data_IF_977992739864
#
_entry.id   IF_977992739864
#
_cell.length_a   1.000
_cell.length_b   1.000
_cell.length_c   1.000
_cell.angle_alpha   90.00
_cell.angle_beta   90.00
_cell.angle_gamma   90.00
#
_symmetry.space_group_name_H-M   'P 1'
#
loop_
_entity.id
_entity.type
_entity.pdbx_description
1 polymer ?
#
# COMPACT_ATOMS: atom_id res chain seq x y z
N UNK A 1 13.34 13.80 12.56
CA UNK A 1 13.42 14.27 11.24
C UNK A 1 13.65 15.81 11.79
N UNK A 2 13.39 16.79 12.45
CA UNK A 2 13.49 18.13 12.37
C UNK A 2 14.57 18.33 13.17
N UNK A 3 15.95 17.64 13.39
CA UNK A 3 17.31 18.30 13.82
C UNK A 3 18.07 17.63 12.84
N UNK A 4 17.96 16.88 12.23
CA UNK A 4 19.07 16.72 10.51
C UNK A 4 18.88 18.02 9.80
N UNK A 5 18.03 18.25 9.07
CA UNK A 5 17.91 19.40 8.42
C UNK A 5 18.51 20.56 9.22
N UNK A 6 18.28 20.97 10.34
CA UNK A 6 18.68 22.05 11.19
C UNK A 6 20.60 22.12 10.49
N UNK A 7 21.25 20.88 10.87
CA UNK A 7 22.89 20.81 10.61
C UNK A 7 22.91 20.94 9.56
N UNK A 8 22.75 19.86 8.73
CA UNK A 8 22.69 20.71 7.12
C UNK A 8 23.12 22.27 7.09
N UNK A 9 21.61 23.10 7.11
CA UNK A 9 21.39 24.08 7.07
C UNK A 9 22.68 25.15 7.40
N UNK A 10 23.19 24.87 8.66
CA UNK A 10 24.42 25.38 9.60
C UNK A 10 25.80 25.49 9.01
N UNK A 11 25.81 23.85 8.53
CA UNK A 11 26.60 23.26 7.40
C UNK A 11 26.83 24.00 6.27
N UNK A 12 26.08 24.15 5.07
CA UNK A 12 26.04 25.47 4.16
C UNK A 12 26.54 27.06 4.41
N UNK A 13 25.78 27.64 5.61
CA UNK A 13 25.86 28.74 5.94
C UNK A 13 27.26 29.34 6.09
N UNK A 14 27.65 28.23 7.03
CA UNK A 14 29.17 27.99 7.28
C UNK A 14 30.17 28.17 5.98
N UNK A 15 29.70 27.51 5.21
CA UNK A 15 30.51 27.27 3.86
C UNK A 15 30.69 28.12 2.93
N UNK A 16 29.46 29.08 3.12
CA UNK A 16 29.08 30.26 1.81
C UNK A 16 29.99 31.30 2.79
N UNK A 17 30.30 31.42 4.12
CA UNK A 17 30.83 32.48 4.72
C UNK A 17 32.14 32.16 4.52
N UNK A 18 32.66 30.79 4.36
CA UNK A 18 34.30 31.01 4.44
C UNK A 18 34.53 31.44 2.91
N UNK A 19 33.74 31.00 1.95
CA UNK A 19 33.97 31.28 0.39
C UNK A 19 34.40 32.57 0.02
N UNK A 20 33.38 33.48 1.03
CA UNK A 20 32.98 34.58 0.95
C UNK A 20 34.46 35.55 1.21
N UNK A 21 34.92 35.10 2.48
CA UNK A 21 35.54 36.01 3.37
C UNK A 21 37.18 35.02 2.33
N UNK A 22 37.37 34.27 2.10
CA UNK A 22 38.24 33.90 1.03
C UNK A 22 38.62 34.80 -0.02
N UNK A 23 37.16 35.17 -0.99
CA UNK A 23 36.94 35.96 -2.21
C UNK A 23 37.81 37.15 -1.68
N UNK A 24 37.23 37.57 -0.19
CA UNK A 24 38.12 39.33 -0.18
C UNK A 24 38.78 39.13 0.07
N UNK A 25 39.48 38.69 0.98
CA UNK A 25 41.15 38.46 1.09
C UNK A 25 41.54 38.07 -0.36
N UNK A 26 41.59 37.75 -1.70
CA UNK A 26 42.08 37.76 -2.66
C UNK A 26 41.94 38.62 -3.20
N UNK A 27 40.73 39.54 -2.91
CA UNK A 27 40.80 40.68 -3.85
C UNK A 27 41.34 41.83 -3.00
N UNK A 28 41.73 41.59 -2.12
CA UNK A 28 42.35 42.65 -1.17
C UNK A 28 44.02 42.43 -1.37
N UNK A 29 44.53 41.49 -1.60
CA UNK A 29 45.55 40.67 -2.03
C UNK A 29 45.91 41.66 -3.78
N UNK A 30 45.06 41.29 -4.11
CA UNK A 30 45.90 41.57 -5.65
C UNK A 30 45.24 43.80 -5.77
N UNK A 31 44.98 43.73 -4.75
CA UNK A 31 44.98 45.55 -4.74
C UNK A 31 46.16 45.60 -4.83
N UNK A 32 46.73 45.04 -3.63
CA UNK A 32 47.64 45.85 -2.65
C UNK A 32 49.01 45.47 -3.37
N UNK A 33 48.96 44.04 -3.98
CA UNK A 33 49.83 43.98 -5.00
C UNK A 33 49.94 44.87 -6.08
N UNK A 34 48.98 45.36 -6.60
CA UNK A 34 48.99 46.40 -7.91
C UNK A 34 49.45 47.69 -7.15
N UNK A 35 49.00 47.62 -6.00
CA UNK A 35 49.37 49.28 -5.22
C UNK A 35 50.62 49.74 -5.14
N UNK A 36 51.67 47.89 -4.94
CA UNK A 36 53.32 48.24 -4.57
C UNK A 36 53.75 48.14 -5.95
N UNK A 37 53.35 47.85 -6.75
CA UNK A 37 54.05 47.64 -8.34
C UNK A 37 53.96 49.19 -8.46
N UNK A 38 53.02 50.06 -8.22
CA UNK A 38 52.40 51.48 -8.87
C UNK A 38 53.70 52.20 -8.06
N UNK A 39 53.99 51.98 -6.70
CA UNK A 39 55.13 52.75 -5.64
C UNK A 39 56.59 52.28 -5.42
N UNK A 40 56.71 51.24 -6.02
CA UNK A 40 58.06 50.81 -6.55
C UNK A 40 58.80 51.39 -7.48
N UNK A 41 59.23 52.76 -7.51
CA UNK A 41 60.48 53.47 -8.68
C UNK A 41 61.50 53.03 -8.53
N UNK A 42 62.34 52.13 -9.37
CA UNK A 42 63.58 52.27 -9.37
C UNK A 42 64.73 53.35 -8.99
N UNK A 43 64.77 52.77 -7.28
CA UNK A 43 65.59 54.61 -6.95
C UNK A 43 66.67 54.52 -7.71
N UNK A 44 67.42 55.58 -8.21
CA UNK A 44 69.10 54.62 -8.79
C UNK A 44 69.75 55.02 -7.28
N UNK A 45 70.84 54.28 -7.14
CA UNK A 45 71.29 53.67 -6.22
C UNK A 45 72.60 54.96 -5.57
N UNK A 46 72.47 55.42 -4.58
CA UNK A 46 73.42 56.75 -4.34
C UNK A 46 74.77 56.93 -3.87
N UNK A 47 75.11 55.76 -4.46
CA UNK A 47 77.12 55.69 -4.59
C UNK A 47 77.32 56.44 -5.48
N UNK A 48 76.96 56.45 -6.76
CA UNK A 48 77.82 57.17 -7.88
C UNK A 48 77.43 58.90 -8.20
N UNK A 49 78.20 59.39 -7.15
CA UNK A 49 78.00 61.27 -7.25
C UNK A 49 79.36 60.86 -6.89
N UNK A 50 80.31 61.05 -7.82
CA UNK A 50 81.13 61.61 -7.99
C UNK A 50 81.84 62.57 -9.19
N UNK A 51 82.08 63.99 -9.14
CA UNK A 51 82.79 64.82 -9.92
C UNK A 51 81.99 64.90 -11.11
N UNK A 52 81.11 66.09 -11.56
CA UNK A 52 81.68 66.99 -12.33
C UNK A 52 80.18 67.94 -12.47
N UNK A 53 80.86 69.45 -12.22
CA UNK A 53 80.18 70.28 -12.45
C UNK A 53 80.50 70.53 -13.30
N UNK A 54 79.25 70.45 -14.37
CA UNK A 54 78.92 71.33 -15.71
C UNK A 54 77.67 71.63 -16.05
N UNK A 55 77.53 72.95 -16.66
CA UNK A 55 75.86 73.63 -16.11
C UNK A 55 75.19 73.02 -17.18
N UNK A 56 73.89 72.09 -16.81
CA UNK A 56 72.83 71.90 -17.76
C UNK A 56 71.46 72.55 -17.09
N UNK A 57 71.30 74.16 -17.57
CA UNK A 57 70.05 74.69 -17.06
C UNK A 57 69.03 73.77 -18.29
N UNK A 58 69.39 72.96 -19.09
CA UNK A 58 68.40 72.54 -19.91
C UNK A 58 67.23 71.06 -19.69
N UNK A 59 67.77 70.35 -18.79
CA UNK A 59 67.54 69.16 -18.40
C UNK A 59 66.29 68.47 -17.76
N UNK A 60 66.22 69.67 -16.55
CA UNK A 60 65.26 69.90 -15.48
C UNK A 60 63.78 70.12 -15.75
N UNK A 61 63.93 71.04 -16.77
CA UNK A 61 62.48 71.79 -17.15
C UNK A 61 61.75 70.55 -17.77
N UNK A 62 61.82 69.94 -18.81
CA UNK A 62 61.50 68.22 -19.03
C UNK A 62 61.53 67.28 -18.34
N UNK A 63 61.83 66.92 -17.59
CA UNK A 63 61.94 66.06 -16.30
C UNK A 63 60.63 66.61 -14.73
N UNK A 64 60.86 67.95 -15.20
CA UNK A 64 59.23 68.30 -14.19
C UNK A 64 58.43 68.57 -14.83
N UNK A 65 58.37 69.14 -16.50
CA UNK A 65 56.76 68.76 -17.38
C UNK A 65 56.41 67.21 -17.30
N UNK A 66 57.30 65.93 -17.20
CA UNK A 66 56.93 64.39 -17.38
C UNK A 66 56.07 64.50 -15.77
N UNK A 67 57.15 65.32 -14.90
CA UNK A 67 56.10 64.86 -13.44
C UNK A 67 55.38 65.87 -13.11
N UNK A 68 54.90 66.61 -13.83
CA UNK A 68 53.42 67.45 -13.99
C UNK A 68 52.45 66.24 -14.68
N UNK A 69 52.80 65.96 -15.90
CA UNK A 69 51.40 65.08 -16.85
C UNK A 69 51.22 63.82 -15.40
N UNK A 70 52.31 63.26 -14.92
CA UNK A 70 52.21 61.90 -14.05
C UNK A 70 51.11 62.56 -13.13
N UNK A 71 51.28 63.38 -12.56
CA UNK A 71 50.90 63.78 -11.14
C UNK A 71 49.44 63.75 -11.81
N UNK A 72 48.80 64.80 -12.53
CA UNK A 72 47.38 64.61 -13.22
C UNK A 72 47.34 63.47 -13.62
N UNK A 73 47.92 62.77 -14.55
CA UNK A 73 47.13 61.42 -14.31
C UNK A 73 46.65 60.92 -13.11
N UNK A 74 47.78 60.55 -12.19
CA UNK A 74 47.65 60.60 -10.93
C UNK A 74 45.97 60.40 -10.19
N UNK A 75 46.17 62.28 -10.09
CA UNK A 75 44.98 63.08 -10.04
C UNK A 75 43.30 62.08 -9.86
N UNK A 76 43.62 62.31 -12.27
CA UNK A 76 42.62 61.52 -12.22
C UNK A 76 42.34 59.97 -12.14
N UNK A 77 42.96 59.58 -12.17
CA UNK A 77 42.73 57.88 -11.72
C UNK A 77 42.21 57.88 -10.24
N UNK A 78 42.52 59.12 -9.13
CA UNK A 78 42.61 59.08 -7.61
C UNK A 78 40.74 59.07 -8.10
N UNK A 79 40.42 60.83 -8.73
CA UNK A 79 39.16 60.52 -8.78
C UNK A 79 37.90 59.83 -9.14
N UNK A 80 38.57 58.96 -10.28
CA UNK A 80 38.05 58.00 -11.14
C UNK A 80 37.42 56.99 -9.51
N UNK A 81 38.81 56.35 -8.95
CA UNK A 81 38.24 55.73 -8.21
C UNK A 81 37.88 56.04 -7.06
N UNK A 82 37.53 57.30 -6.95
CA UNK A 82 36.79 57.80 -5.62
C UNK A 82 34.90 57.84 -6.08
N UNK A 83 34.94 58.19 -7.55
CA UNK A 83 33.80 58.40 -8.09
C UNK A 83 33.58 56.22 -7.97
N UNK A 84 34.07 55.50 -8.21
CA UNK A 84 33.55 54.23 -8.48
C UNK A 84 33.06 53.26 -6.87
N UNK A 85 33.92 54.19 -6.19
CA UNK A 85 33.65 53.34 -5.07
C UNK A 85 32.77 54.02 -4.34
N UNK A 86 32.26 55.37 -4.41
CA UNK A 86 30.85 55.75 -4.10
C UNK A 86 29.70 54.47 -4.78
N UNK A 87 29.75 54.80 -5.97
CA UNK A 87 28.79 53.71 -6.69
C UNK A 87 28.97 52.60 -6.13
N UNK A 88 30.17 51.40 -5.99
CA UNK A 88 30.05 50.32 -5.50
C UNK A 88 28.85 50.33 -3.77
N UNK A 89 29.20 51.68 -3.31
CA UNK A 89 28.98 51.76 -1.88
C UNK A 89 27.46 51.57 -1.95
N UNK A 90 27.05 52.57 -2.86
CA UNK A 90 25.41 52.71 -3.03
C UNK A 90 24.85 51.38 -3.42
N UNK A 91 25.57 50.36 -4.21
CA UNK A 91 25.22 49.25 -4.87
C UNK A 91 25.04 48.36 -3.38
N UNK A 92 25.97 48.00 -2.98
CA UNK A 92 26.28 47.33 -1.61
C UNK A 92 24.91 47.40 -0.64
N UNK A 93 24.71 48.70 -0.75
CA UNK A 93 23.44 48.94 0.74
C UNK A 93 22.71 49.05 0.02
N UNK A 94 22.26 49.06 -1.22
CA UNK A 94 20.86 48.08 -1.91
C UNK A 94 20.99 47.05 -1.36
N UNK A 95 22.04 46.24 -1.94
CA UNK A 95 21.89 44.95 -2.21
C UNK A 95 21.70 44.23 -0.79
N UNK A 96 22.37 44.69 0.41
CA UNK A 96 22.10 45.15 1.64
C UNK A 96 20.67 44.59 2.17
N UNK A 97 19.91 45.83 1.81
CA UNK A 97 18.16 46.15 1.86
C UNK A 97 17.26 45.35 1.66
N UNK A 98 17.61 44.79 0.06
CA UNK A 98 17.01 43.76 -0.34
C UNK A 98 17.26 42.34 0.03
N UNK A 99 18.26 42.12 0.43
CA UNK A 99 18.98 40.84 1.44
C UNK A 99 18.05 40.80 2.60
N UNK A 100 18.41 42.05 3.26
CA UNK A 100 17.38 41.90 4.43
C UNK A 100 15.73 41.71 4.88
N UNK A 101 15.16 42.51 3.56
CA UNK A 101 13.65 42.71 3.06
C UNK A 101 13.23 40.82 2.81
N UNK A 102 14.17 40.01 2.10
CA UNK A 102 13.95 39.35 1.75
C UNK A 102 13.89 37.95 2.93
N UNK A 103 14.98 37.88 3.93
CA UNK A 103 15.01 37.46 4.81
C UNK A 103 14.00 37.98 6.06
N UNK A 104 13.07 38.49 5.82
CA UNK A 104 11.93 38.95 7.39
C UNK A 104 10.62 38.35 6.35
N UNK A 105 11.14 38.57 4.63
CA UNK A 105 9.80 38.05 4.29
C UNK A 105 9.49 36.41 4.20
N UNK A 106 10.76 35.49 4.17
CA UNK A 106 10.67 34.36 4.48
C UNK A 106 10.57 33.53 5.68
N UNK A 107 11.37 34.48 7.05
CA UNK A 107 11.07 34.41 7.99
C UNK A 107 9.14 33.93 8.62
N UNK A 108 8.64 35.00 8.12
CA UNK A 108 7.34 35.53 8.60
C UNK A 108 6.66 33.85 7.45
N UNK A 109 6.88 33.65 6.13
CA UNK A 109 6.31 32.53 5.40
C UNK A 109 6.66 31.57 5.95
N UNK A 110 8.06 30.79 6.72
CA UNK A 110 8.44 29.88 7.43
C UNK A 110 7.00 30.25 8.57
N UNK A 111 7.03 31.06 9.48
CA UNK A 111 6.68 31.40 10.09
C UNK A 111 5.29 30.36 9.97
N UNK A 112 3.89 31.02 8.75
CA UNK A 112 3.06 30.81 8.75
C UNK A 112 2.70 29.32 8.51
N UNK A 113 3.68 28.91 7.70
CA UNK A 113 3.96 27.11 7.65
C UNK A 113 3.69 26.53 8.30
N UNK A 114 4.61 27.09 9.58
CA UNK A 114 4.56 26.53 10.96
C UNK A 114 3.21 25.95 11.31
N UNK A 115 2.85 27.55 11.83
CA UNK A 115 1.67 27.56 12.77
C UNK A 115 0.59 26.51 11.48
N UNK A 116 0.16 26.87 10.62
CA UNK A 116 -0.33 25.97 9.63
C UNK A 116 -0.27 24.29 9.71
N UNK A 117 1.07 23.83 9.15
CA UNK A 117 1.21 22.33 9.82
C UNK A 117 0.78 21.81 11.39
N UNK A 118 0.81 22.58 12.42
CA UNK A 118 1.07 22.37 13.66
C UNK A 118 -0.90 22.48 14.07
N UNK A 119 -1.50 23.52 13.21
CA UNK A 119 -3.12 23.07 13.20
C UNK A 119 -3.69 21.93 12.58
N UNK A 120 -2.85 21.12 11.86
CA UNK A 120 -3.46 20.26 10.74
C UNK A 120 -2.92 19.31 11.58
N UNK A 121 -1.94 19.28 12.07
CA UNK A 121 -1.62 18.05 12.73
C UNK A 121 -2.57 18.09 14.27
N UNK A 122 -2.98 19.11 14.93
CA UNK A 122 -3.95 19.10 16.22
C UNK A 122 -4.84 18.26 15.48
N UNK A 123 -5.82 18.36 14.01
CA UNK A 123 -7.48 18.46 13.75
C UNK A 123 -7.30 16.99 13.30
N UNK A 124 -5.88 16.34 12.57
CA UNK A 124 -5.96 15.14 13.03
C UNK A 124 -5.66 14.49 14.05
N UNK A 125 -5.13 14.55 15.06
CA UNK A 125 -5.02 13.85 16.34
C UNK A 125 -6.17 14.10 16.91
N UNK A 126 -7.02 14.92 16.82
CA UNK A 126 -8.31 14.84 17.50
C UNK A 126 -9.10 13.69 16.71
N UNK A 127 -9.08 13.32 15.09
CA UNK A 127 -9.90 12.97 14.33
C UNK A 127 -9.26 11.58 14.27
N UNK A 128 -8.17 11.25 14.69
CA UNK A 128 -7.63 10.07 15.00
C UNK A 128 -8.03 9.41 15.76
N UNK A 129 -8.37 10.21 17.24
CA UNK A 129 -8.73 9.74 18.60
C UNK A 129 -10.10 9.45 18.36
N UNK A 130 -10.99 10.23 17.76
CA UNK A 130 -12.88 9.85 17.43
C UNK A 130 -12.60 8.57 16.54
N UNK A 131 -12.27 8.10 16.12
CA UNK A 131 -12.23 7.26 14.74
C UNK A 131 -11.70 5.70 15.96
N UNK A 132 -10.36 5.93 16.60
CA UNK A 132 -10.07 4.81 17.50
C UNK A 132 -10.97 4.69 18.66
N UNK A 133 -12.13 5.78 19.18
CA UNK A 133 -13.02 5.54 20.33
C UNK A 133 -14.12 5.07 19.61
N UNK A 134 -14.72 5.25 18.44
CA UNK A 134 -15.92 4.42 17.46
C UNK A 134 -16.06 3.24 16.92
N UNK A 135 -14.27 2.71 16.73
CA UNK A 135 -14.22 1.72 16.06
C UNK A 135 -14.13 0.16 17.47
N UNK A 136 -13.72 1.39 18.60
CA UNK A 136 -13.24 0.43 20.17
C UNK A 136 -14.93 0.27 20.26
N UNK A 137 -15.85 1.18 20.45
CA UNK A 137 -17.24 1.17 20.60
C UNK A 137 -17.99 -0.23 19.63
N UNK A 138 -17.74 -0.29 18.44
CA UNK A 138 -18.35 -0.72 17.32
C UNK A 138 -17.75 -2.38 17.68
N UNK A 139 -16.41 -2.51 17.67
CA UNK A 139 -16.07 -3.78 18.76
C UNK A 139 -16.74 -4.46 19.52
N UNK A 140 -16.83 -3.91 21.08
CA UNK A 140 -17.68 -4.28 21.60
C UNK A 140 -18.77 -4.26 21.87
N UNK A 141 -20.05 -3.77 21.04
CA UNK A 141 -20.81 -3.94 20.75
C UNK A 141 -21.25 -5.38 19.62
N UNK A 142 -20.48 -5.29 18.92
CA UNK A 142 -20.34 -6.91 18.45
C UNK A 142 -19.88 -7.88 19.01
N UNK A 143 -18.97 -7.79 20.02
CA UNK A 143 -18.34 -9.05 20.95
C UNK A 143 -19.81 -9.32 21.80
N UNK A 144 -20.86 -8.39 21.68
CA UNK A 144 -22.11 -8.90 22.84
C UNK A 144 -22.80 -9.30 21.75
N UNK A 145 -22.89 -9.05 20.63
CA UNK A 145 -24.15 -9.28 19.97
C UNK A 145 -23.55 -10.74 19.49
N UNK A 146 -22.40 -11.13 19.34
CA UNK A 146 -22.22 -12.44 18.98
C UNK A 146 -21.75 -13.29 20.24
N UNK A 147 -21.48 -12.99 21.48
CA UNK A 147 -21.90 -13.86 22.75
C UNK A 147 -23.60 -14.18 22.26
N UNK A 148 -24.19 -12.92 22.29
CA UNK A 148 -26.11 -13.06 22.34
C UNK A 148 -26.03 -14.38 21.61
N UNK A 149 -25.80 -14.72 19.84
CA UNK A 149 -25.98 -15.69 19.62
C UNK A 149 -25.22 -17.46 19.56
N UNK A 150 -24.04 -16.93 19.87
CA UNK A 150 -23.26 -18.11 20.77
C UNK A 150 -24.04 -18.60 21.78
N UNK A 151 -24.82 -18.01 22.20
CA UNK A 151 -25.80 -18.03 23.43
C UNK A 151 -27.52 -18.79 22.75
N UNK A 152 -27.38 -18.42 21.98
CA UNK A 152 -28.79 -18.91 21.38
C UNK A 152 -28.53 -20.20 20.45
N UNK A 153 -27.32 -20.36 19.85
CA UNK A 153 -27.13 -21.36 18.96
C UNK A 153 -27.18 -22.37 20.17
N UNK A 154 -26.28 -22.64 21.06
CA UNK A 154 -26.16 -23.66 22.23
C UNK A 154 -27.59 -23.83 23.07
N UNK A 155 -29.09 -23.51 22.93
CA UNK A 155 -30.15 -23.04 23.47
C UNK A 155 -31.03 -23.80 22.28
N UNK A 156 -30.71 -23.76 21.18
CA UNK A 156 -31.17 -24.59 19.70
C UNK A 156 -30.59 -25.98 19.79
N UNK A 157 -29.29 -25.95 20.18
CA UNK A 157 -28.58 -27.04 20.39
C UNK A 157 -29.42 -28.36 21.31
N UNK A 158 -29.41 -27.99 22.60
CA UNK A 158 -30.46 -28.72 23.68
C UNK A 158 -31.55 -28.62 23.43
N UNK A 159 -32.37 -27.52 22.74
CA UNK A 159 -33.82 -27.98 22.02
C UNK A 159 -34.10 -29.10 21.42
N UNK A 160 -33.06 -28.83 20.04
CA UNK A 160 -33.24 -29.90 18.82
C UNK A 160 -32.32 -31.69 19.55
N UNK A 161 -32.20 -31.74 20.93
CA UNK A 161 -31.75 -32.65 20.98
C UNK A 161 -33.06 -33.56 22.35
N UNK A 162 -33.46 -32.52 22.81
CA UNK A 162 -34.75 -32.74 23.63
C UNK A 162 -36.28 -33.52 22.17
N UNK A 163 -36.23 -32.28 21.07
CA UNK A 163 -37.30 -33.25 20.21
C UNK A 163 -36.96 -34.62 19.95
N UNK A 164 -35.39 -34.73 19.37
CA UNK A 164 -35.32 -36.01 19.41
C UNK A 164 -35.57 -37.23 19.86
N UNK A 165 -35.07 -36.75 21.10
CA UNK A 165 -35.69 -37.67 22.28
C UNK A 165 -37.39 -38.21 22.52
N UNK A 166 -38.06 -37.09 22.41
CA UNK A 166 -39.42 -36.80 22.33
C UNK A 166 -39.86 -38.12 20.85
N UNK A 167 -39.44 -37.78 19.76
CA UNK A 167 -39.45 -38.97 18.87
C UNK A 167 -39.31 -39.95 19.05
N UNK A 168 -38.17 -40.29 19.34
CA UNK A 168 -37.94 -41.47 19.96
C UNK A 168 -39.20 -42.10 21.28
N UNK A 169 -39.52 -41.73 22.15
CA UNK A 169 -40.33 -42.06 22.63
C UNK A 169 -41.93 -41.88 22.05
N UNK A 170 -42.46 -40.98 20.91
CA UNK A 170 -43.54 -41.53 20.42
C UNK A 170 -43.11 -42.69 19.63
N UNK A 171 -42.16 -42.67 18.35
CA UNK A 171 -42.10 -44.05 18.21
C UNK A 171 -41.73 -45.30 19.03
N UNK A 172 -41.54 -45.23 19.73
CA UNK A 172 -41.52 -46.22 20.62
C UNK A 172 -43.04 -46.57 21.26
N UNK A 173 -43.79 -45.88 21.44
CA UNK A 173 -45.55 -45.47 22.14
C UNK A 173 -46.01 -46.73 20.76
N UNK A 174 -45.59 -45.96 19.71
CA UNK A 174 -46.68 -46.04 18.64
C UNK A 174 -46.12 -47.43 18.72
N UNK A 175 -44.94 -48.21 18.42
CA UNK A 175 -44.91 -49.53 18.32
C UNK A 175 -45.24 -50.17 19.02
N UNK A 176 -45.42 -49.68 20.79
CA UNK A 176 -46.29 -50.70 21.63
C UNK A 176 -47.65 -51.01 21.36
N UNK A 177 -48.41 -49.68 21.39
CA UNK A 177 -49.93 -49.55 20.68
C UNK A 177 -50.19 -50.75 19.47
N UNK A 178 -49.13 -50.20 18.53
CA UNK A 178 -49.65 -51.33 17.29
C UNK A 178 -49.21 -52.76 18.07
N UNK A 179 -48.32 -53.26 18.56
CA UNK A 179 -48.16 -54.60 18.94
C UNK A 179 -49.27 -55.00 19.72
N UNK A 180 -50.28 -53.86 20.93
CA UNK A 180 -51.08 -54.05 21.72
C UNK A 180 -52.66 -54.64 20.89
N UNK A 181 -52.38 -54.16 19.76
CA UNK A 181 -53.40 -54.00 19.01
C UNK A 181 -53.37 -55.35 18.31
N UNK A 182 -52.22 -55.85 17.68
CA UNK A 182 -51.96 -56.94 17.37
C UNK A 182 -52.15 -58.55 18.06
N UNK A 183 -51.69 -58.20 19.36
CA UNK A 183 -52.25 -59.14 20.10
C UNK A 183 -54.00 -59.13 20.39
N UNK A 184 -54.73 -58.11 20.51
CA UNK A 184 -56.17 -57.90 20.81
C UNK A 184 -56.91 -58.55 19.44
N UNK A 185 -56.34 -57.84 18.34
CA UNK A 185 -56.92 -58.74 17.13
C UNK A 185 -56.50 -60.26 17.09
N UNK A 186 -55.35 -60.49 16.89
CA UNK A 186 -55.42 -62.23 17.04
C UNK A 186 -55.84 -62.97 18.13
N UNK A 187 -56.09 -62.02 19.72
CA UNK A 187 -56.85 -63.21 20.03
C UNK A 187 -58.14 -62.68 19.90
N UNK A 188 -59.18 -61.72 19.28
CA UNK A 188 -60.49 -61.84 18.05
C UNK A 188 -60.28 -62.80 16.77
N UNK A 189 -59.06 -62.77 16.62
CA UNK A 189 -58.90 -63.34 14.90
C UNK A 189 -58.99 -65.58 15.28
N UNK A 190 -58.04 -65.24 16.42
CA UNK A 190 -58.28 -67.02 16.93
C UNK A 190 -59.63 -67.16 18.04
N UNK A 191 -60.38 -66.17 18.23
CA UNK A 191 -62.08 -66.76 18.42
C UNK A 191 -62.66 -66.66 16.87
N UNK A 192 -61.97 -65.91 16.13
CA UNK A 192 -62.59 -66.25 14.49
C UNK A 192 -62.02 -67.54 14.10
N UNK A 193 -61.02 -67.83 14.33
CA UNK A 193 -60.67 -68.91 13.55
C UNK A 193 -60.27 -70.14 14.42
N UNK A 194 -61.28 -70.55 14.53
CA UNK A 194 -61.60 -71.92 15.28
C UNK A 194 -62.48 -72.51 13.85
N UNK A 195 -62.34 -71.96 12.68
CA UNK A 195 -63.04 -71.83 11.35
C UNK A 195 -61.69 -71.41 10.27
N UNK A 196 -60.67 -72.78 10.22
CA UNK A 196 -60.09 -73.04 9.02
C UNK A 196 -58.21 -72.14 9.38
N UNK A 197 -57.48 -73.17 8.24
CA UNK A 197 -55.94 -73.14 8.38
C UNK A 197 -55.43 -72.66 7.62
N UNK A 198 -53.68 -72.34 7.46
CA UNK A 198 -53.33 -71.07 6.45
C UNK A 198 -52.38 -71.50 5.58
N UNK A 199 -51.33 -71.26 5.01
CA UNK A 199 -49.96 -70.88 5.13
C UNK A 199 -48.93 -69.71 5.14
N UNK A 200 -47.82 -69.80 5.52
CA UNK A 200 -46.06 -69.20 5.74
C UNK A 200 -45.83 -68.12 5.00
N UNK A 201 -44.85 -67.62 5.76
CA UNK A 201 -43.65 -67.13 5.17
C UNK A 201 -43.27 -66.17 5.04
N UNK A 202 -42.06 -65.99 6.96
CA UNK A 202 -40.30 -65.69 6.51
C UNK A 202 -39.94 -64.05 5.85
N UNK A 203 -39.74 -63.12 6.38
CA UNK A 203 -38.26 -62.95 6.63
C UNK A 203 -37.28 -62.13 5.64
N UNK A 204 -36.93 -61.42 6.06
CA UNK A 204 -35.89 -60.30 5.71
C UNK A 204 -34.71 -60.59 4.71
N UNK A 205 -34.06 -59.24 3.95
CA UNK A 205 -32.70 -58.97 3.24
C UNK A 205 -32.98 -57.85 3.23
N UNK A 206 -31.68 -57.10 4.21
CA UNK A 206 -30.92 -56.13 4.16
C UNK A 206 -29.55 -56.37 4.52
N UNK A 207 -28.76 -55.91 3.47
CA UNK A 207 -27.53 -55.89 3.44
C UNK A 207 -26.57 -55.39 1.93
N UNK A 208 -26.88 -54.21 1.28
CA UNK A 208 -26.25 -53.36 0.53
C UNK A 208 -26.17 -51.92 1.13
N UNK A 209 -25.13 -51.32 1.67
CA UNK A 209 -25.41 -49.78 1.90
C UNK A 209 -24.18 -49.49 0.98
N UNK A 210 -24.51 -48.83 -0.48
CA UNK A 210 -23.99 -48.09 -0.89
C UNK A 210 -24.43 -46.63 0.19
N UNK A 211 -23.07 -45.82 -0.08
CA UNK A 211 -23.19 -44.48 0.40
C UNK A 211 -24.36 -43.88 0.72
N UNK A 212 -25.44 -44.14 1.49
CA UNK A 212 -26.45 -43.36 1.54
C UNK A 212 -26.69 -42.45 2.15
N UNK A 213 -26.82 -41.26 1.89
CA UNK A 213 -27.24 -39.66 1.98
C UNK A 213 -26.10 -38.63 1.62
N UNK A 214 -25.74 -38.83 -0.08
CA UNK A 214 -25.41 -37.50 -0.90
C UNK A 214 -26.78 -37.06 -0.93
N UNK A 215 -27.50 -36.25 -0.39
CA UNK A 215 -28.48 -35.38 -0.06
C UNK A 215 -28.02 -33.85 -0.76
N UNK A 216 -28.94 -33.99 -2.14
CA UNK A 216 -28.70 -32.22 -2.73
C UNK A 216 -29.52 -31.86 -1.62
N UNK A 217 -28.55 -30.36 -0.75
CA UNK A 217 -28.77 -29.42 0.06
C UNK A 217 -29.88 -28.33 -0.40
N UNK A 218 -29.30 -27.62 -1.33
CA UNK A 218 -29.87 -26.64 -2.36
C UNK A 218 -29.55 -26.91 -3.83
N UNK A 219 -30.48 -26.52 -4.48
CA UNK A 219 -30.44 -25.84 -6.05
C UNK A 219 -30.32 -24.56 -5.98
N UNK A 220 -29.52 -23.66 -6.78
CA UNK A 220 -29.56 -22.59 -6.96
C UNK A 220 -28.93 -22.04 -8.03
N UNK A 221 -29.93 -20.77 -8.79
CA UNK A 221 -29.41 -20.20 -9.99
C UNK A 221 -28.04 -19.39 -9.73
N UNK A 222 -26.95 -19.66 -10.36
CA UNK A 222 -25.56 -18.91 -10.49
C UNK A 222 -25.43 -17.04 -11.20
N UNK A 223 -26.70 -17.09 -11.97
CA UNK A 223 -26.75 -16.41 -12.78
C UNK A 223 -27.51 -15.08 -12.02
N UNK A 224 -26.67 -13.62 -12.37
CA UNK A 224 -27.15 -12.58 -11.93
C UNK A 224 -27.48 -11.96 -12.81
N UNK A 225 -28.41 -10.79 -12.24
CA UNK A 225 -29.14 -10.16 -13.16
C UNK A 225 -28.13 -9.06 -14.25
N UNK A 226 -27.25 -8.71 -14.01
CA UNK A 226 -26.16 -7.89 -14.77
C UNK A 226 -25.20 -9.37 -15.63
N UNK A 227 -25.36 -10.67 -16.01
CA UNK A 227 -25.24 -11.39 -16.85
C UNK A 227 -25.31 -11.57 -18.69
N UNK A 228 -24.41 -11.57 -18.92
CA UNK A 228 -24.68 -11.04 -20.50
C UNK A 228 -25.14 -12.20 -21.11
N UNK A 229 -25.16 -13.30 -20.53
CA UNK A 229 -24.63 -14.88 -21.09
C UNK A 229 -25.04 -15.91 -20.27
N UNK A 230 -25.20 -17.35 -20.84
CA UNK A 230 -25.44 -18.41 -19.59
C UNK A 230 -24.25 -18.23 -18.68
N UNK A 231 -23.92 -18.50 -17.47
CA UNK A 231 -23.23 -18.74 -16.45
C UNK A 231 -22.22 -19.68 -17.22
N UNK A 232 -20.55 -19.61 -17.20
CA UNK A 232 -19.80 -21.15 -17.24
C UNK A 232 -18.60 -21.47 -16.50
N UNK A 233 -19.29 -22.13 -15.15
CA UNK A 233 -18.59 -21.99 -14.49
C UNK A 233 -17.47 -22.63 -14.82
N UNK A 234 -16.52 -22.55 -14.34
CA UNK A 234 -15.16 -23.07 -14.65
C UNK A 234 -14.64 -24.01 -13.25
N UNK A 235 -15.02 -23.29 -12.07
CA UNK A 235 -13.70 -23.28 -11.06
C UNK A 235 -14.50 -23.04 -9.84
N UNK A 236 -15.08 -23.75 -8.57
CA UNK A 236 -15.56 -23.05 -7.36
C UNK A 236 -14.85 -23.87 -6.09
N UNK A 237 -14.92 -22.87 -5.14
CA UNK A 237 -14.55 -23.02 -3.83
C UNK A 237 -15.00 -22.82 -2.78
N UNK A 238 -15.10 -23.30 -1.78
CA UNK A 238 -15.89 -23.28 -0.71
C UNK A 238 -14.59 -22.33 0.41
N UNK A 239 -14.65 -21.16 0.98
CA UNK A 239 -14.32 -20.40 1.91
C UNK A 239 -14.32 -20.36 3.28
N UNK A 240 -13.48 -20.44 4.06
CA UNK A 240 -13.85 -21.09 5.34
C UNK A 240 -14.64 -19.43 5.74
N UNK A 241 -16.13 -20.17 6.18
CA UNK A 241 -17.05 -18.84 6.64
C UNK A 241 -18.34 -19.39 6.10
N UNK A 242 -18.65 -20.41 5.07
CA UNK A 242 -19.28 -20.92 4.32
C UNK A 242 -19.60 -19.82 2.94
N UNK A 243 -19.07 -19.08 2.60
CA UNK A 243 -19.36 -18.58 1.33
C UNK A 243 -18.59 -19.51 -0.16
N UNK A 244 -19.27 -19.30 -0.93
CA UNK A 244 -18.87 -20.07 -2.45
C UNK A 244 -18.22 -18.51 -2.82
N UNK A 245 -17.17 -19.48 -3.38
CA UNK A 245 -16.24 -18.37 -4.57
C UNK A 245 -16.78 -19.00 -5.87
N UNK A 246 -16.89 -18.61 -6.55
CA UNK A 246 -17.44 -18.85 -8.30
C UNK A 246 -16.46 -18.44 -9.50
N UNK A 247 -15.84 -18.81 -10.27
CA UNK A 247 -15.25 -18.54 -11.46
C UNK A 247 -16.10 -18.66 -12.91
N UNK A 248 -16.74 -17.42 -13.32
CA UNK A 248 -17.60 -17.66 -14.09
C UNK A 248 -16.92 -17.02 -15.87
N UNK A 249 -16.07 -17.65 -16.46
CA UNK A 249 -15.51 -17.60 -17.80
C UNK A 249 -16.36 -16.97 -18.61
N UNK A 250 -17.24 -17.94 -18.78
CA UNK A 250 -18.10 -17.08 -20.16
C UNK A 250 -19.14 -15.45 -20.00
N UNK A 251 -18.90 -15.13 -18.62
CA UNK A 251 -19.37 -13.49 -18.18
C UNK A 251 -18.15 -12.93 -17.51
N UNK A 252 -16.99 -13.14 -17.52
CA UNK A 252 -15.40 -12.75 -17.17
C UNK A 252 -15.81 -12.16 -15.89
N UNK A 253 -16.39 -13.01 -15.07
CA UNK A 253 -16.59 -12.97 -13.38
C UNK A 253 -16.15 -13.70 -12.70
N UNK A 254 -15.52 -13.04 -11.30
CA UNK A 254 -15.83 -14.17 -10.00
C UNK A 254 -16.74 -13.41 -8.95
N UNK A 255 -17.91 -14.60 -8.74
CA UNK A 255 -18.33 -14.56 -7.69
C UNK A 255 -18.94 -14.88 -6.59
N UNK A 256 -19.33 -14.01 -5.62
CA UNK A 256 -19.26 -14.51 -4.53
C UNK A 256 -20.89 -14.60 -4.01
N UNK A 257 -21.16 -15.98 -3.50
CA UNK A 257 -22.54 -16.74 -2.74
C UNK A 257 -22.42 -17.20 -1.57
N UNK A 258 -23.54 -17.30 -0.39
CA UNK A 258 -23.79 -17.96 0.12
C UNK A 258 -24.03 -19.52 0.21
N UNK A 259 -23.72 -20.41 0.82
CA UNK A 259 -24.03 -22.01 1.12
C UNK A 259 -25.94 -21.75 0.74
N UNK A 260 -26.27 -21.01 0.55
CA UNK A 260 -28.32 -20.65 0.53
C UNK A 260 -28.42 -20.35 -1.14
N UNK A 261 -27.63 -20.32 -1.84
CA UNK A 261 -27.85 -19.72 -2.97
C UNK A 261 -27.57 -18.39 -3.24
N UNK A 262 -27.61 -17.49 -2.33
CA UNK A 262 -27.84 -16.14 -2.03
C UNK A 262 -26.70 -15.67 -2.58
N UNK A 263 -27.03 -14.35 -3.84
CA UNK A 263 -25.76 -13.74 -4.45
C UNK A 263 -25.41 -12.24 -2.94
N UNK A 264 -23.37 -12.52 -2.91
CA UNK A 264 -23.47 -11.51 -2.36
C UNK A 264 -22.45 -10.69 -3.28
N UNK A 265 -21.42 -11.10 -3.93
CA UNK A 265 -20.77 -9.74 -4.35
C UNK A 265 -20.53 -10.68 -5.92
N UNK A 266 -20.25 -9.52 -6.50
CA UNK A 266 -19.35 -10.07 -8.51
C UNK A 266 -18.26 -8.89 -8.74
N UNK A 267 -16.96 -9.80 -8.88
CA UNK A 267 -15.84 -8.89 -9.55
C UNK A 267 -16.18 -9.22 -11.14
N UNK A 268 -16.11 -7.82 -11.43
CA UNK A 268 -15.71 -7.94 -12.90
C UNK A 268 -14.50 -8.05 -13.44
N UNK A 269 -13.42 -9.44 -14.16
CA UNK A 269 -11.91 -9.57 -14.47
C UNK A 269 -11.60 -8.96 -15.91
N UNK A 270 -10.27 -8.73 -16.21
CA UNK A 270 -9.96 -7.89 -17.05
C UNK A 270 -9.80 -8.53 -18.17
N UNK A 271 -10.47 -10.24 -18.45
CA UNK A 271 -10.22 -11.73 -19.54
C UNK A 271 -10.90 -12.34 -18.47
N UNK A 272 -11.14 -13.43 -19.72
CA UNK A 272 -11.50 -14.71 -19.03
C UNK A 272 -11.15 -15.60 -17.93
N UNK A 273 -11.79 -15.79 -16.57
CA UNK A 273 -10.59 -16.09 -15.47
C UNK A 273 -10.73 -17.67 -15.41
N UNK A 274 -10.14 -18.62 -15.21
CA UNK A 274 -10.14 -20.11 -15.13
C UNK A 274 -9.94 -20.69 -13.77
N UNK A 275 -9.23 -20.68 -12.95
CA UNK A 275 -9.09 -21.53 -11.87
C UNK A 275 -8.46 -20.70 -10.82
N UNK A 276 -8.95 -21.04 -9.26
CA UNK A 276 -8.86 -19.90 -8.00
C UNK A 276 -7.94 -21.10 -7.30
N UNK A 277 -7.17 -20.27 -6.46
CA UNK A 277 -6.26 -21.06 -5.01
C UNK A 277 -6.91 -20.05 -3.85
N UNK A 278 -7.45 -20.68 -2.72
CA UNK A 278 -7.55 -19.73 -1.66
C UNK A 278 -5.70 -19.80 -0.71
N UNK A 279 -5.41 -18.77 -0.63
CA UNK A 279 -3.62 -18.59 0.20
C UNK A 279 -3.67 -19.07 1.41
N UNK A 280 -4.52 -17.81 1.65
CA UNK A 280 -4.68 -17.82 3.18
C UNK A 280 -6.41 -18.07 3.77
N UNK A 281 -6.76 -18.71 4.85
CA UNK A 281 -8.03 -18.69 5.12
C UNK A 281 -8.52 -18.37 6.73
N UNK A 282 -7.90 -17.50 7.24
CA UNK A 282 -8.30 -16.38 8.03
C UNK A 282 -9.44 -16.81 8.12
N UNK A 283 -10.07 -16.27 9.53
CA UNK A 283 -11.42 -16.66 9.55
C UNK A 283 -12.67 -15.53 9.70
N UNK A 284 -11.43 -14.61 8.93
CA UNK A 284 -12.31 -12.87 8.55
C UNK A 284 -11.90 -12.75 6.93
N UNK A 285 -11.10 -12.59 6.98
CA UNK A 285 -10.08 -12.48 5.25
C UNK A 285 -9.88 -13.12 4.52
N UNK A 286 -9.74 -13.84 3.61
CA UNK A 286 -9.32 -14.79 2.43
C UNK A 286 -8.58 -14.16 0.85
N UNK A 287 -7.20 -14.38 1.34
CA UNK A 287 -6.79 -13.75 -0.05
C UNK A 287 -6.54 -15.10 -1.08
N UNK A 288 -7.10 -14.88 -2.27
CA UNK A 288 -7.36 -15.55 -3.53
C UNK A 288 -6.92 -15.39 -4.75
N UNK A 289 -5.69 -15.83 -5.35
CA UNK A 289 -5.15 -16.02 -6.25
C UNK A 289 -6.46 -16.45 -7.51
N UNK A 290 -6.59 -15.73 -8.59
CA UNK A 290 -7.24 -16.09 -10.08
C UNK A 290 -6.93 -15.78 -10.68
N UNK A 291 -6.31 -17.34 -11.87
CA UNK A 291 -5.62 -16.76 -13.47
C UNK A 291 -6.36 -16.67 -14.49
N UNK A 292 -5.99 -15.78 -15.14
CA UNK A 292 -6.34 -14.76 -16.35
C UNK A 292 -5.10 -15.33 -17.69
N UNK A 293 -5.57 -16.56 -17.99
CA UNK A 293 -4.13 -17.09 -19.26
C UNK A 293 -4.54 -15.79 -20.15
N UNK A 294 -5.39 -15.29 -20.56
CA UNK A 294 -5.41 -14.84 -22.04
C UNK A 294 -4.97 -13.28 -21.78
N UNK A 295 -4.55 -12.68 -21.12
CA UNK A 295 -3.64 -11.42 -20.71
C UNK A 295 -2.62 -12.30 -19.98
N UNK A 296 -2.19 -13.33 -19.57
CA UNK A 296 -0.71 -13.72 -19.02
C UNK A 296 -1.04 -13.18 -17.35
N UNK A 297 -2.12 -13.00 -17.00
CA UNK A 297 -2.22 -12.80 -16.04
C UNK A 297 -2.76 -13.21 -14.56
N UNK A 298 -2.52 -13.15 -13.24
CA UNK A 298 -3.11 -13.73 -12.23
C UNK A 298 -3.54 -12.17 -11.09
N UNK A 299 -4.56 -12.43 -11.29
CA UNK A 299 -5.30 -11.49 -9.80
C UNK A 299 -5.77 -11.65 -8.18
N UNK A 300 -4.97 -11.15 -7.49
CA UNK A 300 -5.03 -11.38 -5.90
C UNK A 300 -6.06 -10.66 -5.61
N UNK A 301 -6.80 -11.53 -5.12
CA UNK A 301 -8.27 -11.16 -4.63
C UNK A 301 -8.46 -11.05 -3.02
N UNK A 302 -8.89 -10.18 -2.54
CA UNK A 302 -8.95 -9.99 -1.20
C UNK A 302 -10.96 -10.04 -1.08
N UNK A 303 -11.04 -11.02 -0.21
CA UNK A 303 -12.32 -11.46 0.37
C UNK A 303 -12.83 -11.44 1.78
N UNK A 304 -13.77 -10.21 2.14
CA UNK A 304 -13.86 -9.70 3.25
C UNK A 304 -15.41 -9.75 3.73
N UNK A 305 -15.83 -10.91 4.01
CA UNK A 305 -17.19 -11.21 4.36
C UNK A 305 -18.11 -11.35 3.41
N UNK A 306 -18.90 -9.96 2.53
CA UNK A 306 -19.61 -10.14 1.48
C UNK A 306 -19.14 -9.66 0.76
N UNK A 307 -17.86 -8.63 0.69
CA UNK A 307 -17.34 -8.27 -0.61
C UNK A 307 -15.91 -8.25 -1.06
N UNK A 308 -15.62 -8.00 -2.51
CA UNK A 308 -14.20 -9.07 -2.72
C UNK A 308 -13.96 -7.48 -3.90
N UNK A 309 -12.44 -7.24 -3.98
CA UNK A 309 -11.67 -6.65 -4.75
C UNK A 309 -10.24 -7.33 -4.86
N UNK A 310 -10.09 -6.66 -5.91
CA UNK A 310 -8.89 -7.04 -6.45
C UNK A 310 -7.58 -6.24 -5.94
N UNK A 311 -6.82 -6.74 -5.16
CA UNK A 311 -5.66 -5.92 -4.58
C UNK A 311 -4.26 -5.47 -5.38
N UNK A 312 -4.32 -6.58 -6.22
CA UNK A 312 -3.07 -6.47 -7.05
C UNK A 312 -3.28 -7.87 -8.31
N UNK A 313 -2.47 -7.04 -9.59
CA UNK A 313 -2.50 -8.51 -10.70
C UNK A 313 -0.77 -8.21 -10.96
N UNK A 314 -0.94 -9.40 -10.61
CA UNK A 314 0.43 -10.27 -11.22
C UNK A 314 0.77 -10.20 -12.89
N UNK A 315 1.55 -9.56 -13.23
CA UNK A 315 1.63 -9.71 -15.06
C UNK A 315 2.64 -10.98 -14.78
N UNK A 316 2.52 -11.70 -15.87
CA UNK A 316 3.50 -12.74 -15.68
C UNK A 316 4.16 -13.37 -17.16
N UNK A 317 4.72 -14.10 -17.51
CA UNK A 317 5.54 -14.40 -18.83
C UNK A 317 5.03 -15.57 -19.30
N UNK A 318 4.08 -15.89 -18.60
CA UNK A 318 3.63 -17.44 -19.35
C UNK A 318 1.83 -17.31 -19.15
N UNK A 319 0.72 -18.06 -20.04
CA UNK A 319 -0.26 -17.92 -20.03
C UNK A 319 -0.87 -19.29 -18.73
N UNK A 320 -0.71 -18.84 -17.23
CA UNK A 320 -0.83 -19.65 -16.56
C UNK A 320 -2.69 -20.19 -16.20
N UNK A 321 -3.05 -21.42 -16.46
CA UNK A 321 -4.15 -21.46 -16.35
C UNK A 321 -4.30 -22.71 -15.25
N UNK A 322 -3.75 -23.04 -14.82
CA UNK A 322 -4.45 -23.59 -13.15
C UNK A 322 -3.38 -22.82 -11.90
N UNK A 323 -3.64 -22.68 -10.72
CA UNK A 323 -3.15 -22.21 -9.61
C UNK A 323 -3.54 -23.00 -8.31
N UNK A 324 -2.71 -23.25 -7.38
CA UNK A 324 -3.11 -24.16 -6.38
C UNK A 324 -1.96 -23.10 -5.51
N UNK A 325 -2.52 -23.22 -4.03
CA UNK A 325 -1.79 -22.46 -3.00
C UNK A 325 -0.65 -23.76 -2.23
N UNK A 326 0.64 -22.93 -2.03
CA UNK A 326 1.86 -23.95 -1.65
C UNK A 326 1.85 -23.52 -0.23
N UNK A 327 1.71 -21.93 0.15
CA UNK A 327 1.70 -21.84 1.35
C UNK A 327 0.89 -20.81 0.89
N UNK A 328 0.93 -19.22 2.16
CA UNK A 328 0.18 -18.22 1.95
C UNK A 328 1.14 -17.08 1.28
N UNK A 329 2.53 -17.19 0.67
CA UNK A 329 3.10 -16.39 0.01
C UNK A 329 3.56 -17.26 -1.34
N UNK A 330 3.07 -18.43 -1.66
CA UNK A 330 3.76 -19.11 -2.70
C UNK A 330 3.03 -19.63 -3.55
N UNK A 331 2.73 -19.97 -4.88
CA UNK A 331 1.37 -20.09 -5.75
C UNK A 331 2.02 -21.19 -6.62
N UNK A 332 1.37 -22.94 -6.76
CA UNK A 332 2.06 -23.51 -8.07
C UNK A 332 1.38 -23.16 -9.18
N UNK A 333 1.79 -23.15 -10.35
CA UNK A 333 0.88 -22.52 -11.57
C UNK A 333 1.55 -23.38 -12.50
N UNK A 334 0.38 -23.85 -13.57
CA UNK A 334 0.45 -25.00 -14.98
C UNK A 334 0.30 -23.63 -15.41
N UNK A 335 0.81 -23.60 -17.11
CA UNK A 335 0.57 -22.95 -18.21
C UNK A 335 0.57 -24.29 -19.74
N UNK A 336 -0.58 -23.42 -20.21
CA UNK A 336 -0.86 -23.63 -21.63
C UNK A 336 0.58 -24.54 -22.71
N UNK A 337 1.75 -24.08 -22.51
CA UNK A 337 2.52 -24.03 -23.68
C UNK A 337 3.44 -25.33 -23.02
N UNK A 338 3.34 -25.74 -21.85
CA UNK A 338 4.62 -26.63 -21.18
C UNK A 338 3.79 -27.73 -20.42
N UNK A 339 4.38 -28.93 -20.08
CA UNK A 339 4.22 -29.69 -19.12
C UNK A 339 4.71 -29.33 -18.01
N UNK A 340 5.03 -28.52 -17.49
CA UNK A 340 6.11 -27.97 -16.39
C UNK A 340 5.22 -27.45 -15.01
N UNK A 341 5.26 -26.99 -14.18
CA UNK A 341 4.69 -26.25 -13.41
C UNK A 341 5.97 -24.95 -12.40
N UNK A 342 5.09 -24.01 -12.39
CA UNK A 342 6.43 -22.75 -11.85
C UNK A 342 5.88 -22.51 -10.04
N UNK A 343 6.53 -22.42 -9.68
CA UNK A 343 6.34 -21.90 -8.04
C UNK A 343 6.49 -20.51 -8.48
N UNK A 344 5.49 -19.74 -8.05
CA UNK A 344 5.94 -17.81 -8.14
C UNK A 344 5.29 -17.46 -6.59
N UNK A 345 6.19 -17.00 -6.64
CA UNK A 345 5.58 -15.44 -5.12
C UNK A 345 4.82 -14.52 -5.58
N UNK A 346 4.02 -13.97 -4.63
CA UNK A 346 2.83 -13.01 -4.62
C UNK A 346 3.40 -11.36 -5.24
N UNK A 347 4.98 -11.71 -5.53
CA UNK A 347 5.47 -10.38 -6.31
C UNK A 347 5.53 -10.96 -8.20
N UNK A 348 5.17 -12.09 -8.55
CA UNK A 348 5.30 -12.99 -9.61
C UNK A 348 6.43 -13.50 -9.96
N UNK A 349 7.30 -13.24 -9.32
CA UNK A 349 8.36 -13.86 -9.49
C UNK A 349 8.82 -15.62 -9.45
N UNK A 350 9.29 -15.78 -10.55
CA UNK A 350 9.45 -17.78 -10.78
C UNK A 350 10.57 -17.69 -9.37
N UNK A 351 10.44 -18.55 -8.60
CA UNK A 351 11.11 -19.33 -7.62
C UNK A 351 11.93 -20.22 -7.96
N UNK A 352 10.99 -21.08 -8.64
CA UNK A 352 11.74 -22.89 -9.23
C UNK A 352 10.38 -23.14 -10.26
N UNK A 353 11.09 -24.02 -11.21
CA UNK A 353 10.33 -24.34 -12.31
C UNK A 353 10.64 -26.05 -12.11
N UNK A 354 9.33 -26.74 -11.88
CA UNK A 354 9.23 -27.94 -11.67
C UNK A 354 8.38 -28.99 -12.70
#
# INVERSE_FOLDING_TARGET
>A
MCQEENVVFCLLLSQVKAALRSQTRQNAAEIFERAIDVLSPDFPDPTSIDGQSQEEEGGDGNKLNSLKDRITQVERQLQEAQNERSTLESELKSVRQEAQTKCSTLESELGSVRQEAQNERSTLESELKSVRQEAQTKCSTLESELESVRQEAQLKSSMKKNVRRLDTKLETLASETKNSIKETTAAAAAAAAAVTPPPTGATASALSKPLKDVRQRADFTVKVTADKRAPGIWDVQLLPGGSLLLVDWNNKRVKLFDTQGQHLHTLECRSEPHRLAVLDSSSIRHTVAVTLPDCSGIDILEVNGDNMEVKRTLQTSKQYDSVAAVNNLTLAVGYYSGSGIDLIDLGGQVLRQI
#
